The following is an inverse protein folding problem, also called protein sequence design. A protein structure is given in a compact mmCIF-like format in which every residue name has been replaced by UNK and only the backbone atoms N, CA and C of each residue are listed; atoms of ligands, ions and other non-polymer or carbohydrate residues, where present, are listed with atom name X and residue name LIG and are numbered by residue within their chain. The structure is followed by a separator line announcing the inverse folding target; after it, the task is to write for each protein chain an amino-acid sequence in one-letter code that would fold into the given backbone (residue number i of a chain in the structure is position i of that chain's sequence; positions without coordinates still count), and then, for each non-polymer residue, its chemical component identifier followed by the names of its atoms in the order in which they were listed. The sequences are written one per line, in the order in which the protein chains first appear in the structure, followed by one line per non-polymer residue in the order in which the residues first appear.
data_IF_111789014188
#
_entry.id   IF_111789014188
#
_cell.length_a   1.000
_cell.length_b   1.000
_cell.length_c   1.000
_cell.angle_alpha   90.00
_cell.angle_beta   90.00
_cell.angle_gamma   90.00
#
_symmetry.space_group_name_H-M   'P 1'
#
loop_
_entity.id
_entity.type
_entity.pdbx_description
1 polymer ?
#
# COMPACT_ATOMS: atom_id res chain seq x y z
N UNK A 1 -38.62 -2.73 30.96
CA UNK A 1 -38.32 -1.84 30.62
C UNK A 1 -37.51 -1.90 29.66
N UNK A 2 -38.26 -1.50 28.60
CA UNK A 2 -38.41 -2.28 27.38
C UNK A 2 -37.84 -1.87 26.50
N UNK A 3 -36.45 -2.45 25.88
CA UNK A 3 -35.81 -2.01 24.65
C UNK A 3 -35.60 -2.44 24.17
N UNK A 4 -34.67 -1.47 22.98
CA UNK A 4 -34.89 -2.30 21.39
C UNK A 4 -33.31 -2.40 21.09
N UNK A 5 -32.65 -2.33 22.22
CA UNK A 5 -31.10 -2.82 21.94
C UNK A 5 -30.61 -3.94 21.70
N UNK A 6 -29.33 -4.49 21.23
CA UNK A 6 -28.76 -5.53 20.62
C UNK A 6 -27.85 -5.70 22.04
N UNK A 7 -28.02 -7.04 22.67
CA UNK A 7 -26.62 -7.17 23.84
C UNK A 7 -25.25 -7.64 22.64
N UNK A 8 -25.44 -8.41 21.17
CA UNK A 8 -24.98 -8.84 20.47
C UNK A 8 -24.99 -8.64 18.72
N UNK A 9 -23.89 -8.50 18.18
CA UNK A 9 -24.33 -8.73 16.88
C UNK A 9 -22.90 -9.11 16.31
N UNK A 10 -22.89 -10.23 15.14
CA UNK A 10 -21.73 -10.58 14.56
C UNK A 10 -21.94 -11.52 12.82
N UNK A 11 -21.24 -11.10 12.45
CA UNK A 11 -21.57 -11.37 10.94
C UNK A 11 -20.18 -12.30 10.45
N UNK A 12 -20.21 -13.61 10.68
CA UNK A 12 -19.07 -14.86 10.30
C UNK A 12 -19.04 -15.06 9.06
N UNK A 13 -18.01 -15.00 8.29
CA UNK A 13 -16.53 -14.65 8.74
C UNK A 13 -16.27 -13.06 8.72
N UNK A 14 -17.17 -12.23 8.47
CA UNK A 14 -16.62 -11.07 8.38
C UNK A 14 -16.63 -9.97 9.66
N UNK A 15 -15.50 -9.58 9.62
CA UNK A 15 -15.38 -8.47 10.51
C UNK A 15 -15.60 -7.32 10.87
N UNK A 16 -16.54 -6.93 11.85
CA UNK A 16 -17.22 -5.66 11.90
C UNK A 16 -16.23 -4.28 12.44
N UNK A 17 -16.57 -3.29 11.47
CA UNK A 17 -16.15 -2.11 12.27
C UNK A 17 -16.86 -1.05 12.32
N UNK A 18 -17.55 -0.26 13.75
CA UNK A 18 -16.34 -0.44 14.93
C UNK A 18 -16.79 -1.55 15.37
N UNK A 19 -15.82 -2.05 16.34
CA UNK A 19 -16.34 -3.31 17.36
C UNK A 19 -17.88 -3.19 18.18
N UNK A 20 -18.61 -4.04 18.08
CA UNK A 20 -20.09 -4.03 18.39
C UNK A 20 -20.41 -3.35 19.67
N UNK A 21 -21.32 -2.08 19.64
CA UNK A 21 -21.36 -1.03 20.72
C UNK A 21 -23.37 -1.14 20.34
N UNK A 22 -23.92 -0.90 21.66
CA UNK A 22 -25.07 -0.90 21.34
C UNK A 22 -26.02 0.48 20.93
N UNK A 23 -24.80 1.32 20.72
CA UNK A 23 -25.20 2.74 20.70
C UNK A 23 -24.76 2.91 19.02
N UNK A 24 -24.00 2.26 18.35
CA UNK A 24 -23.60 2.38 16.97
C UNK A 24 -24.64 1.43 16.19
N UNK A 25 -25.63 2.60 15.66
CA UNK A 25 -26.05 1.81 14.35
C UNK A 25 -25.51 1.35 13.03
N UNK A 26 -24.56 2.11 12.70
CA UNK A 26 -23.39 2.09 11.40
C UNK A 26 -22.16 0.91 11.35
N UNK A 27 -22.10 -0.55 10.71
CA UNK A 27 -21.21 -1.54 10.90
C UNK A 27 -20.62 -1.78 8.92
N UNK A 28 -19.68 -1.33 9.12
CA UNK A 28 -18.80 -1.93 8.02
C UNK A 28 -18.05 -3.05 8.08
N UNK A 29 -17.68 -3.52 6.90
CA UNK A 29 -16.61 -4.86 6.96
C UNK A 29 -16.50 -5.48 5.67
N UNK A 30 -15.14 -5.60 5.40
CA UNK A 30 -14.67 -6.06 4.32
C UNK A 30 -13.99 -7.72 3.97
N UNK A 31 -14.77 -8.53 3.14
CA UNK A 31 -14.35 -9.92 3.22
C UNK A 31 -13.46 -10.42 2.11
N UNK A 32 -12.68 -11.38 2.00
CA UNK A 32 -12.03 -11.66 0.71
C UNK A 32 -13.15 -12.23 -0.44
N UNK A 33 -12.91 -12.10 -1.41
CA UNK A 33 -13.04 -12.80 -2.38
C UNK A 33 -14.01 -14.05 -2.76
N UNK A 34 -13.39 -14.97 -1.89
CA UNK A 34 -13.67 -16.24 -1.10
C UNK A 34 -14.97 -16.66 -1.13
N UNK A 35 -15.51 -15.36 -0.11
CA UNK A 35 -16.67 -15.42 0.95
C UNK A 35 -17.52 -15.17 0.29
N UNK A 36 -18.53 -16.37 -0.15
CA UNK A 36 -20.17 -16.15 -0.67
C UNK A 36 -21.09 -15.40 -0.61
N UNK A 37 -21.23 -16.01 1.24
CA UNK A 37 -22.04 -15.67 1.82
C UNK A 37 -21.47 -15.71 3.47
N UNK A 38 -22.03 -14.60 4.51
CA UNK A 38 -22.27 -14.15 5.48
C UNK A 38 -23.50 -14.58 6.29
N UNK A 39 -23.17 -15.47 7.81
CA UNK A 39 -24.32 -15.68 8.54
C UNK A 39 -24.30 -14.59 9.83
N UNK A 40 -25.18 -13.76 9.91
CA UNK A 40 -25.71 -13.41 10.67
C UNK A 40 -26.07 -13.49 12.14
N UNK A 41 -25.44 -13.65 13.23
CA UNK A 41 -26.14 -13.63 14.62
C UNK A 41 -26.10 -12.60 15.30
N UNK A 42 -27.80 -12.25 15.62
CA UNK A 42 -28.15 -11.08 16.77
C UNK A 42 -28.40 -11.60 17.75
N UNK A 43 -28.02 -11.01 18.95
CA UNK A 43 -29.08 -11.43 20.23
C UNK A 43 -29.62 -9.86 20.83
N UNK A 44 -31.04 -10.17 21.44
CA UNK A 44 -31.74 -8.75 21.92
C UNK A 44 -31.38 -8.74 23.62
N UNK A 45 -31.07 -7.89 23.89
CA UNK A 45 -30.71 -7.04 25.21
C UNK A 45 -31.90 -7.58 26.15
N UNK A 46 -33.25 -7.17 25.50
CA UNK A 46 -34.49 -7.68 26.19
C UNK A 46 -34.44 -9.15 25.80
N UNK A 47 -35.27 -9.98 26.55
CA UNK A 47 -35.92 -11.16 26.36
C UNK A 47 -37.39 -11.23 25.82
N UNK A 48 -38.11 -10.17 25.70
CA UNK A 48 -39.12 -9.29 25.60
C UNK A 48 -39.31 -9.31 23.90
N UNK A 49 -37.90 -8.22 23.54
CA UNK A 49 -37.82 -7.94 22.27
C UNK A 49 -37.39 -8.72 20.68
N UNK A 50 -38.18 -8.62 19.51
CA UNK A 50 -37.93 -9.15 18.64
C UNK A 50 -37.25 -8.49 18.02
N UNK A 51 -36.37 -9.16 16.87
CA UNK A 51 -35.47 -9.24 15.53
C UNK A 51 -35.54 -9.45 14.28
N UNK A 52 -35.97 -8.93 13.09
CA UNK A 52 -35.84 -8.89 12.11
C UNK A 52 -34.43 -8.60 11.15
N UNK A 53 -33.98 -9.66 10.14
CA UNK A 53 -32.80 -9.62 9.91
C UNK A 53 -33.63 -9.73 8.35
N UNK A 54 -33.29 -8.03 7.46
CA UNK A 54 -33.51 -7.98 6.12
C UNK A 54 -32.38 -8.19 5.22
N UNK A 55 -32.27 -8.94 4.44
CA UNK A 55 -30.60 -9.30 3.39
C UNK A 55 -30.88 -10.57 2.65
N UNK A 56 -30.76 -9.69 1.58
CA UNK A 56 -30.81 -10.24 0.40
C UNK A 56 -32.14 -11.93 0.11
N UNK A 57 -32.73 -11.89 0.74
CA UNK A 57 -33.81 -13.31 0.79
C UNK A 57 -34.30 -13.19 2.56
N UNK A 58 -33.85 -12.87 3.53
CA UNK A 58 -34.51 -13.00 4.66
C UNK A 58 -34.00 -13.88 5.49
N UNK A 59 -33.14 -14.58 5.08
CA UNK A 59 -32.53 -16.04 5.37
C UNK A 59 -31.41 -15.75 6.60
N UNK A 60 -30.90 -16.29 7.91
CA UNK A 60 -29.43 -15.99 8.61
C UNK A 60 -28.09 -16.02 7.33
N UNK A 61 -28.17 -16.68 6.08
CA UNK A 61 -27.17 -16.92 5.70
C UNK A 61 -27.47 -15.89 4.10
N UNK A 62 -26.93 -14.55 4.24
CA UNK A 62 -27.02 -13.49 2.87
C UNK A 62 -25.71 -14.04 1.68
N UNK A 63 -26.36 -13.55 0.83
CA UNK A 63 -25.30 -14.00 -0.19
C UNK A 63 -24.82 -12.39 -0.43
N UNK A 64 -23.06 -12.50 -0.71
CA UNK A 64 -22.79 -11.03 -1.13
C UNK A 64 -22.07 -11.44 -2.87
N UNK A 65 -22.77 -9.67 -2.63
CA UNK A 65 -22.35 -9.54 -4.54
C UNK A 65 -20.97 -9.39 -4.36
N UNK A 66 -20.23 -9.81 -5.58
CA UNK A 66 -18.93 -10.02 -5.70
C UNK A 66 -18.33 -8.52 -6.63
N UNK A 67 -17.30 -8.07 -5.43
CA UNK A 67 -17.04 -6.81 -6.14
C UNK A 67 -17.66 -5.47 -5.58
N UNK A 68 -18.68 -5.95 -4.98
CA UNK A 68 -19.90 -4.99 -4.55
C UNK A 68 -20.12 -4.91 -2.93
N UNK A 69 -20.97 -4.21 -2.66
CA UNK A 69 -21.33 -3.56 -1.01
C UNK A 69 -22.99 -4.39 -1.33
N UNK A 70 -23.16 -5.30 0.09
CA UNK A 70 -24.13 -5.80 0.15
C UNK A 70 -24.64 -4.81 1.68
N UNK A 71 -25.97 -4.22 1.86
CA UNK A 71 -26.35 -4.21 3.08
C UNK A 71 -27.13 -4.97 3.27
N UNK A 72 -27.21 -5.01 4.81
CA UNK A 72 -28.11 -5.33 5.68
C UNK A 72 -28.57 -5.00 6.50
N UNK A 73 -30.01 -4.95 6.64
CA UNK A 73 -30.76 -4.50 8.11
C UNK A 73 -31.26 -5.16 8.58
N UNK A 74 -31.06 -4.51 10.32
CA UNK A 74 -31.83 -5.25 11.10
C UNK A 74 -32.58 -4.59 11.82
N UNK A 75 -33.93 -5.00 11.98
CA UNK A 75 -34.51 -4.00 13.03
C UNK A 75 -34.89 -4.88 14.00
N UNK A 76 -34.87 -4.17 15.03
CA UNK A 76 -35.18 -4.97 16.74
C UNK A 76 -36.40 -3.96 17.20
N UNK A 77 -37.20 -4.68 17.43
CA UNK A 77 -38.90 -4.21 17.84
C UNK A 77 -39.18 -4.54 19.69
N UNK A 78 -38.83 -3.67 20.22
CA UNK A 78 -39.39 -3.84 21.78
C UNK A 78 -40.95 -3.94 22.12
N UNK A 79 -41.25 -4.78 23.29
CA UNK A 79 -42.18 -5.06 23.50
C UNK A 79 -43.47 -3.11 23.14
N UNK A 80 -42.87 -2.37 24.05
CA UNK A 80 -43.75 -0.99 23.70
C UNK A 80 -43.86 -0.94 22.05
N UNK A 81 -43.10 -1.82 21.24
CA UNK A 81 -43.57 -1.16 19.86
C UNK A 81 -42.28 0.03 19.46
N UNK A 82 -41.39 0.20 20.16
CA UNK A 82 -39.96 1.12 19.73
C UNK A 82 -39.26 -0.07 18.85
N UNK A 83 -38.35 0.84 17.69
CA UNK A 83 -37.84 -0.13 16.61
C UNK A 83 -36.67 0.38 16.76
N UNK A 84 -35.70 -0.20 16.89
CA UNK A 84 -34.39 0.48 16.28
C UNK A 84 -33.32 -0.19 15.27
N UNK A 85 -33.46 0.55 13.95
CA UNK A 85 -32.38 0.07 12.83
C UNK A 85 -30.77 -0.51 13.55
N UNK A 86 -30.16 -1.54 12.95
CA UNK A 86 -28.72 -1.53 12.58
C UNK A 86 -28.80 -1.69 11.45
N UNK A 87 -27.73 -1.29 10.69
CA UNK A 87 -27.25 -1.16 9.40
C UNK A 87 -25.55 -1.88 9.44
N UNK A 88 -25.56 -2.89 8.42
CA UNK A 88 -24.20 -3.69 8.37
C UNK A 88 -24.24 -2.91 6.38
N UNK A 89 -23.06 -2.81 6.44
CA UNK A 89 -22.46 -2.86 4.53
C UNK A 89 -21.12 -3.49 4.88
N UNK A 90 -21.72 -5.00 3.72
CA UNK A 90 -20.34 -6.23 3.91
C UNK A 90 -19.76 -5.25 1.96
N UNK A 91 -18.46 -5.31 2.16
CA UNK A 91 -18.20 -5.32 0.97
C UNK A 91 -16.96 -6.36 0.78
N UNK A 92 -17.16 -7.09 -0.03
CA UNK A 92 -17.08 -8.19 -0.95
C UNK A 92 -15.95 -8.03 -2.14
N UNK A 93 -14.79 -8.22 -1.82
CA UNK A 93 -13.89 -8.06 -3.18
C UNK A 93 -14.20 -8.78 -4.33
N UNK A 94 -13.77 -8.72 -5.17
CA UNK A 94 -13.69 -9.22 -6.80
C UNK A 94 -12.67 -10.20 -6.52
N UNK A 95 -12.83 -11.28 -7.00
CA UNK A 95 -11.89 -12.17 -7.52
C UNK A 95 -11.28 -12.45 -8.85
N UNK A 96 -11.71 -11.23 -9.58
CA UNK A 96 -11.02 -10.51 -10.99
C UNK A 96 -10.10 -9.34 -10.87
N UNK A 97 -10.34 -8.93 -9.22
CA UNK A 97 -9.24 -7.24 -9.30
C UNK A 97 -7.66 -7.85 -9.06
N UNK A 98 -6.99 -7.08 -9.77
CA UNK A 98 -5.75 -7.22 -9.92
C UNK A 98 -5.10 -5.57 -9.52
N UNK A 99 -5.99 -5.03 -9.02
CA UNK A 99 -5.15 -3.72 -8.27
C UNK A 99 -4.13 -3.41 -6.98
N UNK A 100 -3.47 -2.85 -6.70
CA UNK A 100 -2.98 -2.58 -5.59
C UNK A 100 -4.10 -1.71 -5.01
N UNK A 101 -3.97 -2.34 -3.22
CA UNK A 101 -4.70 -1.08 -2.49
C UNK A 101 -3.35 -0.21 -1.88
N UNK A 102 -1.85 -0.33 -2.17
CA UNK A 102 -0.97 0.32 -1.59
C UNK A 102 0.36 -0.15 -2.45
N UNK A 103 1.04 0.81 -2.51
CA UNK A 103 2.40 0.91 -2.52
C UNK A 103 2.96 1.85 -2.07
N UNK A 104 4.69 1.52 -1.36
CA UNK A 104 5.15 2.27 -0.70
C UNK A 104 6.83 1.81 -0.81
N UNK A 105 7.70 2.67 -0.36
CA UNK A 105 9.27 2.56 -0.80
C UNK A 105 9.66 2.48 0.42
N UNK A 106 10.69 1.99 0.88
CA UNK A 106 11.14 1.75 2.16
C UNK A 106 12.35 3.30 2.25
N UNK A 107 12.04 3.90 1.01
CA UNK A 107 13.35 5.42 0.92
C UNK A 107 12.96 6.34 -0.18
N UNK A 108 12.65 7.64 0.08
CA UNK A 108 12.11 7.87 -1.22
C UNK A 108 10.52 8.29 -1.09
N UNK A 109 9.87 9.12 -1.86
CA UNK A 109 8.51 8.77 -1.74
C UNK A 109 7.93 9.04 -3.59
N UNK A 110 6.50 8.14 -3.98
CA UNK A 110 6.76 7.98 -5.30
C UNK A 110 5.85 9.17 -5.49
N UNK A 111 6.28 10.00 -6.89
CA UNK A 111 5.58 10.69 -7.19
C UNK A 111 5.29 10.59 -9.02
N UNK A 112 3.71 10.56 -9.23
CA UNK A 112 2.68 11.20 -8.24
C UNK A 112 2.66 9.96 -7.17
N UNK A 113 2.01 10.68 -5.80
CA UNK A 113 1.32 10.29 -4.53
C UNK A 113 0.73 8.56 -5.38
N UNK A 114 0.83 7.49 -4.65
CA UNK A 114 0.14 6.52 -4.86
C UNK A 114 -1.15 6.45 -5.10
N UNK A 115 -1.81 6.01 -6.45
CA UNK A 115 -3.58 6.42 -6.74
C UNK A 115 -3.65 5.01 -8.03
N UNK A 116 -4.66 4.10 -7.30
CA UNK A 116 -5.12 2.62 -8.04
C UNK A 116 -5.13 2.46 -9.53
N UNK A 117 -5.54 3.90 -10.10
CA UNK A 117 -5.58 4.26 -11.23
C UNK A 117 -4.05 4.81 -12.09
N UNK A 118 -3.53 5.06 -11.28
CA UNK A 118 -1.60 5.56 -11.83
C UNK A 118 -0.51 4.28 -11.86
N UNK A 119 -0.09 3.85 -12.82
CA UNK A 119 0.58 2.61 -13.10
C UNK A 119 1.78 3.38 -13.15
N UNK A 120 2.17 4.26 -13.91
CA UNK A 120 3.99 4.97 -13.54
C UNK A 120 4.34 5.94 -12.48
N UNK A 121 5.30 5.74 -11.55
CA UNK A 121 5.73 6.64 -10.61
C UNK A 121 7.52 6.54 -10.91
N UNK A 122 7.59 7.94 -10.21
CA UNK A 122 9.10 7.94 -10.13
C UNK A 122 9.43 8.22 -8.88
N UNK A 123 10.35 7.75 -8.23
CA UNK A 123 10.93 7.95 -6.84
C UNK A 123 12.32 8.52 -7.17
N UNK A 124 13.01 9.34 -6.20
CA UNK A 124 14.39 9.99 -5.98
C UNK A 124 15.01 9.60 -4.12
N UNK A 125 15.81 8.84 -4.55
CA UNK A 125 16.70 8.28 -3.40
C UNK A 125 18.17 9.01 -3.50
N UNK A 126 18.55 9.07 -2.13
CA UNK A 126 19.97 9.20 -1.74
C UNK A 126 21.05 8.74 -2.65
N UNK A 127 22.13 9.03 -3.00
CA UNK A 127 23.06 8.43 -3.80
C UNK A 127 23.69 7.88 -2.32
N UNK A 128 23.80 7.38 -1.63
CA UNK A 128 23.87 6.29 -0.29
C UNK A 128 23.28 5.23 -0.63
N UNK A 129 21.64 5.25 -1.21
CA UNK A 129 21.01 4.01 -0.63
C UNK A 129 21.25 2.82 -2.00
N UNK A 130 21.81 2.19 -1.63
CA UNK A 130 22.13 0.90 -2.28
C UNK A 130 21.11 0.19 -2.91
N UNK A 131 20.01 -0.19 -1.87
CA UNK A 131 18.90 -1.03 -1.96
C UNK A 131 17.95 -0.27 -1.33
N UNK A 132 16.98 -1.29 -2.21
CA UNK A 132 14.87 -0.14 -1.88
C UNK A 132 14.29 -1.79 -1.70
N UNK A 133 13.65 -1.62 -0.07
CA UNK A 133 12.81 -2.14 -0.46
C UNK A 133 11.41 -1.83 -0.93
N UNK A 134 10.16 -2.68 -1.64
CA UNK A 134 9.14 -2.11 -2.35
C UNK A 134 7.93 -3.07 -1.44
N UNK A 135 7.28 -2.06 -0.84
CA UNK A 135 6.26 -2.76 -0.02
C UNK A 135 4.44 -2.84 -0.41
N UNK A 136 4.69 -3.35 -1.65
CA UNK A 136 3.13 -3.38 -2.07
C UNK A 136 2.01 -3.98 -1.52
N UNK A 137 0.85 -3.57 -1.36
CA UNK A 137 -0.48 -4.16 -0.71
C UNK A 137 -1.45 -4.48 -1.63
N UNK A 138 -1.64 -5.89 -1.68
CA UNK A 138 -2.98 -6.24 -2.77
C UNK A 138 -4.60 -6.27 -1.93
N UNK A 139 -5.24 -6.25 -2.53
CA UNK A 139 -6.47 -6.25 -2.18
C UNK A 139 -7.14 -7.51 -1.21
N UNK A 140 -6.37 -8.01 -2.00
CA UNK A 140 -6.88 -9.74 -1.30
C UNK A 140 -5.51 -10.49 -0.65
N UNK A 141 -5.64 -11.27 0.59
CA UNK A 141 -4.31 -12.06 0.60
C UNK A 141 -3.40 -12.83 -0.67
N UNK A 142 -4.93 -13.62 -1.42
CA UNK A 142 -5.03 -14.62 -2.36
C UNK A 142 -4.32 -14.23 -3.52
N UNK A 143 -4.22 -12.61 -4.07
CA UNK A 143 -3.47 -12.35 -5.04
C UNK A 143 -2.07 -12.47 -5.41
N UNK A 144 -1.74 -12.91 -6.80
CA UNK A 144 -0.16 -13.14 -6.41
C UNK A 144 0.32 -11.50 -7.06
N UNK A 145 1.42 -11.67 -5.99
CA UNK A 145 1.93 -10.11 -6.33
C UNK A 145 4.08 -10.68 -6.92
N UNK A 146 4.20 -10.04 -7.81
CA UNK A 146 5.78 -10.08 -7.99
C UNK A 146 6.45 -8.84 -8.42
N UNK A 147 7.34 -8.70 -7.87
CA UNK A 147 8.02 -7.41 -7.95
C UNK A 147 9.69 -7.70 -8.39
N UNK A 148 9.67 -7.13 -9.94
CA UNK A 148 10.91 -7.19 -10.53
C UNK A 148 11.14 -8.82 -11.13
N UNK A 149 10.12 -9.72 -11.20
CA UNK A 149 10.40 -10.81 -11.29
C UNK A 149 10.52 -12.12 -9.72
N UNK A 150 10.71 -11.24 -8.70
CA UNK A 150 10.67 -12.33 -7.53
C UNK A 150 9.21 -12.11 -6.57
N UNK A 151 9.12 -12.95 -6.07
CA UNK A 151 7.77 -13.31 -5.05
C UNK A 151 8.35 -13.51 -3.40
N UNK A 152 9.40 -13.50 -3.25
CA UNK A 152 10.11 -13.88 -1.80
C UNK A 152 10.62 -12.35 -0.87
N UNK A 153 11.45 -11.94 -1.94
CA UNK A 153 12.21 -10.49 -1.37
C UNK A 153 11.41 -9.48 -2.42
N UNK A 154 11.46 -8.29 -1.56
CA UNK A 154 10.97 -7.38 -2.61
C UNK A 154 11.98 -6.01 -2.19
N UNK A 155 13.07 -6.57 -1.77
CA UNK A 155 14.16 -5.78 -1.27
C UNK A 155 15.26 -6.11 -2.81
N UNK A 156 15.49 -5.09 -3.63
CA UNK A 156 16.33 -5.09 -5.05
C UNK A 156 17.40 -4.28 -4.69
N UNK A 157 18.48 -4.62 -5.66
CA UNK A 157 20.26 -3.01 -5.44
C UNK A 157 19.50 -2.37 -6.69
N UNK A 158 20.14 -1.19 -6.17
CA UNK A 158 19.81 0.10 -7.14
C UNK A 158 21.32 0.49 -7.38
N UNK A 159 21.38 0.12 -9.04
CA UNK A 159 22.51 1.25 -9.82
C UNK A 159 22.42 2.56 -9.51
N UNK A 160 23.51 3.18 -9.77
CA UNK A 160 23.43 4.78 -9.88
C UNK A 160 22.69 5.35 -11.42
N UNK A 161 21.96 5.96 -11.26
CA UNK A 161 20.97 6.35 -11.95
C UNK A 161 19.96 6.29 -11.99
N UNK A 162 19.10 5.49 -13.09
CA UNK A 162 17.92 4.90 -12.75
C UNK A 162 17.65 3.26 -13.03
N UNK A 163 16.72 3.12 -12.17
CA UNK A 163 16.56 1.88 -12.45
C UNK A 163 14.83 1.50 -12.21
N UNK A 164 14.69 0.69 -13.43
CA UNK A 164 13.29 0.40 -13.54
C UNK A 164 12.82 -0.88 -12.29
N UNK A 165 11.71 -0.69 -12.00
CA UNK A 165 11.14 -2.13 -10.82
C UNK A 165 9.99 -2.16 -11.55
N UNK A 166 9.50 -3.20 -11.83
CA UNK A 166 8.06 -3.89 -12.71
C UNK A 166 7.03 -4.49 -11.45
N UNK A 167 6.21 -3.83 -10.77
CA UNK A 167 5.62 -4.37 -9.98
C UNK A 167 4.22 -4.99 -10.25
N UNK A 168 4.06 -6.84 -10.46
CA UNK A 168 3.04 -7.28 -11.55
C UNK A 168 2.17 -7.61 -10.06
N UNK A 169 0.68 -7.68 -10.74
CA UNK A 169 -0.09 -7.92 -9.27
C UNK A 169 -0.90 -8.66 -10.22
N UNK A 170 -1.54 -10.56 -10.27
CA UNK A 170 -2.11 -11.10 -10.41
C UNK A 170 -3.81 -11.53 -9.70
N UNK A 171 -4.61 -11.54 -10.57
CA UNK A 171 -5.88 -11.50 -9.81
C UNK A 171 -6.09 -12.65 -9.30
N UNK A 172 -6.84 -12.96 -8.05
CA UNK A 172 -7.37 -14.31 -7.41
C UNK A 172 -7.78 -15.47 -8.57
N UNK A 173 -8.65 -15.14 -9.49
CA UNK A 173 -9.31 -15.90 -10.25
C UNK A 173 -7.83 -16.49 -11.63
N UNK A 174 -7.00 -15.58 -11.53
CA UNK A 174 -5.93 -15.10 -12.80
C UNK A 174 -5.86 -14.86 -13.69
N UNK A 175 -7.74 -14.32 -13.86
CA UNK A 175 -7.85 -13.75 -15.43
C UNK A 175 -7.27 -12.20 -15.87
N UNK A 176 -6.67 -11.64 -14.70
CA UNK A 176 -6.30 -10.16 -14.84
C UNK A 176 -5.24 -10.50 -14.30
N UNK A 177 -3.87 -9.40 -14.74
CA UNK A 177 -2.70 -9.24 -14.39
C UNK A 177 -2.23 -7.44 -14.41
N UNK A 178 -2.18 -6.99 -13.54
CA UNK A 178 -1.77 -5.23 -13.70
C UNK A 178 -0.45 -5.12 -12.81
N UNK A 179 0.06 -4.52 -14.08
CA UNK A 179 1.60 -3.76 -13.75
C UNK A 179 1.10 -2.67 -13.15
N UNK A 180 2.26 -1.90 -12.41
CA UNK A 180 2.73 -0.90 -11.92
C UNK A 180 4.10 -0.61 -12.09
N UNK A 181 5.17 -0.02 -12.42
CA UNK A 181 6.45 0.55 -13.14
C UNK A 181 6.75 1.63 -12.04
N UNK A 182 7.71 1.74 -11.03
CA UNK A 182 8.27 2.13 -10.47
C UNK A 182 9.89 2.56 -11.01
N UNK A 183 9.71 4.24 -11.65
CA UNK A 183 11.86 4.17 -11.80
C UNK A 183 12.16 5.06 -10.75
N UNK A 184 13.01 3.95 -9.97
CA UNK A 184 13.83 4.96 -8.77
C UNK A 184 15.40 5.85 -9.72
N UNK A 185 15.23 6.91 -9.44
CA UNK A 185 16.13 7.92 -9.59
C UNK A 185 17.28 7.40 -8.31
N UNK A 186 18.16 7.26 -8.27
CA UNK A 186 19.66 7.11 -7.41
C UNK A 186 20.35 8.38 -7.88
N UNK A 187 19.88 9.50 -6.64
CA UNK A 187 20.79 10.84 -7.18
C UNK A 187 22.64 10.27 -7.21
N UNK A 188 23.26 10.98 -8.36
CA UNK A 188 24.67 11.31 -8.17
C UNK A 188 24.84 12.59 -8.01
N UNK A 189 25.49 12.52 -6.42
CA UNK A 189 26.15 13.93 -6.16
C UNK A 189 27.19 14.08 -6.94
N UNK A 190 27.35 15.59 -8.03
CA UNK A 190 28.34 15.45 -8.26
C UNK A 190 29.79 15.63 -7.05
N UNK A 191 30.81 15.40 -7.25
CA UNK A 191 32.07 15.19 -6.72
C UNK A 191 32.75 16.45 -6.38
N UNK A 192 33.31 17.26 -5.07
CA UNK A 192 33.78 18.16 -5.25
C UNK A 192 34.82 17.57 -5.66
N UNK A 193 36.32 17.92 -6.53
CA UNK A 193 36.99 17.89 -7.02
C UNK A 193 38.07 18.77 -6.52
N UNK A 194 39.03 18.85 -5.60
CA UNK A 194 39.86 19.58 -5.03
C UNK A 194 41.16 19.37 -6.34
N UNK A 195 41.52 20.93 -6.72
CA UNK A 195 42.34 20.85 -7.90
C UNK A 195 43.85 21.02 -6.96
N UNK A 196 45.11 20.29 -7.49
CA UNK A 196 46.44 20.43 -6.44
C UNK A 196 46.97 22.22 -6.86
N UNK A 197 46.26 22.67 -8.47
CA UNK A 197 46.74 24.13 -9.25
C UNK A 197 45.50 24.78 -8.39
N UNK A 198 45.70 25.67 -7.94
CA UNK A 198 45.08 27.01 -7.22
C UNK A 198 44.44 27.84 -8.43
N UNK A 199 45.24 27.95 -9.86
CA UNK A 199 44.39 28.43 -11.04
C UNK A 199 43.60 27.59 -11.62
N UNK A 200 43.64 26.40 -11.07
CA UNK A 200 42.46 25.36 -11.91
C UNK A 200 41.54 25.46 -10.90
N UNK A 201 41.77 25.38 -9.81
CA UNK A 201 40.31 25.83 -9.21
C UNK A 201 39.49 26.67 -9.36
N UNK A 202 39.95 27.92 -9.40
CA UNK A 202 39.11 29.31 -9.60
C UNK A 202 38.38 29.16 -11.34
N UNK A 203 39.22 28.31 -12.37
CA UNK A 203 38.80 28.57 -13.38
C UNK A 203 37.27 27.77 -13.86
N UNK A 204 37.16 26.55 -12.79
CA UNK A 204 36.38 25.43 -12.65
C UNK A 204 35.23 25.00 -11.79
N UNK A 205 35.40 26.69 -10.64
CA UNK A 205 34.29 26.63 -9.57
C UNK A 205 33.11 26.98 -9.84
N UNK A 206 32.03 26.68 -9.20
CA UNK A 206 30.50 26.79 -9.81
C UNK A 206 30.46 28.05 -8.63
N UNK A 207 30.12 29.65 -9.58
CA UNK A 207 30.05 30.76 -8.93
C UNK A 207 28.94 30.96 -7.96
N UNK A 208 27.93 29.90 -8.22
CA UNK A 208 27.17 29.69 -6.53
C UNK A 208 28.19 29.10 -5.36
N UNK A 209 28.63 28.23 -5.56
CA UNK A 209 28.37 26.73 -4.60
C UNK A 209 30.83 27.16 -4.50
N UNK A 210 30.86 27.97 -4.63
CA UNK A 210 32.53 28.17 -3.84
C UNK A 210 33.09 26.69 -4.39
N UNK A 211 32.93 26.08 -4.80
CA UNK A 211 33.10 25.05 -5.09
C UNK A 211 33.48 24.27 -6.64
N UNK A 212 33.98 23.39 -6.83
CA UNK A 212 34.22 22.83 -8.13
C UNK A 212 33.44 20.88 -8.43
N UNK A 213 32.27 21.50 -8.95
CA UNK A 213 31.45 20.20 -8.76
C UNK A 213 31.74 19.72 -10.02
N UNK A 214 32.39 18.14 -10.13
CA UNK A 214 32.46 17.85 -11.58
C UNK A 214 31.68 16.37 -11.88
N UNK A 215 30.96 16.60 -13.16
CA UNK A 215 30.43 15.19 -13.70
C UNK A 215 31.29 14.24 -14.67
N UNK A 216 32.10 13.58 -14.08
CA UNK A 216 32.95 12.91 -15.10
C UNK A 216 32.39 12.16 -16.07
N UNK A 217 32.77 12.72 -17.63
CA UNK A 217 32.75 11.71 -18.46
C UNK A 217 34.43 10.71 -18.64
N UNK A 218 34.14 9.87 -18.67
CA UNK A 218 35.97 9.12 -19.02
C UNK A 218 36.30 9.37 -20.34
N UNK A 219 37.81 10.17 -20.51
CA UNK A 219 38.58 10.17 -21.40
C UNK A 219 39.64 9.21 -21.35
N UNK A 220 39.79 8.48 -21.84
CA UNK A 220 41.04 7.14 -21.94
C UNK A 220 42.64 8.28 -22.10
N UNK A 221 43.18 7.28 -20.73
CA UNK A 221 44.78 8.29 -20.29
C UNK A 221 45.13 9.08 -19.65
N UNK A 222 45.12 9.13 -18.25
CA UNK A 222 45.45 10.27 -17.43
C UNK A 222 45.77 8.96 -16.00
N UNK A 223 47.23 8.80 -15.83
CA UNK A 223 47.79 8.12 -14.56
C UNK A 223 47.67 9.47 -13.36
N UNK A 224 47.32 8.86 -12.41
CA UNK A 224 46.27 9.13 -11.33
C UNK A 224 47.50 9.42 -10.14
N UNK A 225 47.28 10.74 -9.84
CA UNK A 225 47.85 10.90 -8.04
C UNK A 225 46.79 11.87 -7.83
N UNK A 226 45.56 10.98 -7.54
CA UNK A 226 44.26 11.11 -6.81
C UNK A 226 44.48 11.48 -5.23
N UNK A 227 44.43 12.51 -5.04
CA UNK A 227 44.10 12.54 -3.23
C UNK A 227 42.20 12.49 -3.48
N UNK A 228 41.68 11.94 -2.32
CA UNK A 228 40.23 11.56 -2.33
C UNK A 228 39.49 12.39 -1.26
N UNK A 229 38.28 13.07 -0.94
CA UNK A 229 37.88 13.17 0.18
C UNK A 229 37.13 12.12 0.98
N UNK A 230 37.24 12.65 2.71
CA UNK A 230 36.94 11.21 3.69
C UNK A 230 35.51 10.45 3.16
N UNK A 231 34.80 11.12 2.69
CA UNK A 231 33.96 10.30 2.85
C UNK A 231 33.57 9.56 1.75
N UNK A 232 34.70 10.13 0.52
CA UNK A 232 34.88 8.77 -0.31
C UNK A 232 35.59 7.49 -0.05
N UNK A 233 36.55 7.93 0.93
CA UNK A 233 37.08 7.05 1.73
C UNK A 233 35.94 6.14 2.41
N UNK A 234 35.73 6.61 3.42
CA UNK A 234 34.78 5.73 4.15
C UNK A 234 33.18 5.33 3.41
N UNK A 235 33.32 5.46 1.80
CA UNK A 235 32.36 4.67 0.84
C UNK A 235 33.39 3.48 0.14
N UNK A 236 34.47 3.76 -0.07
CA UNK A 236 35.43 2.60 -0.93
C UNK A 236 36.11 1.78 0.93
N UNK A 237 35.95 2.12 1.74
CA UNK A 237 36.39 1.39 3.25
C UNK A 237 35.04 0.42 3.49
N UNK A 238 34.09 0.32 3.42
CA UNK A 238 32.89 -0.40 3.70
C UNK A 238 33.02 -1.91 2.64
N UNK A 239 33.41 -2.86 3.48
CA UNK A 239 33.19 -3.92 2.76
C UNK A 239 31.87 -4.32 2.87
#
# INVERSE_FOLDING_TARGET
MDDCDLEKLSAAPAKLSPKFNRNTTEYEATVPSSVEKVKVDCMTSDSGASYQVFGAGGEKSIPLLEGGVTEIRIEVSSEDGTVKNYLIRIKRLSASDASLNQLSLSVGKLMPPFSMGCFEYIATVPSITEEITVKPVAPDKKCSVVVSGSNESFTLPLQLGETRIVVAVGSVDGSKTQEYVVTVLRKQFPWPVTFKDPKLSMKYECPMLLTPMYNPVSIQGIDTELSMSQPCMDMLARR
#
